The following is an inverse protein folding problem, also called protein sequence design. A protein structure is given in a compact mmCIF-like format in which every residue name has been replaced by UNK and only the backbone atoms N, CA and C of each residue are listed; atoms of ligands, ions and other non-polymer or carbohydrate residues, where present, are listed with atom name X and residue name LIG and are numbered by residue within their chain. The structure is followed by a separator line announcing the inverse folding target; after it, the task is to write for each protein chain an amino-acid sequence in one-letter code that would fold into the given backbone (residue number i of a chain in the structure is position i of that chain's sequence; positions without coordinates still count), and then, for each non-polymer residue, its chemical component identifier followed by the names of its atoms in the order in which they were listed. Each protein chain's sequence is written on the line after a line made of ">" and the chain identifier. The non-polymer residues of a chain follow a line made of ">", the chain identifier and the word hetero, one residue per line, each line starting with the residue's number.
data_IF_708648424017
#
_entry.id   IF_708648424017
#
_cell.length_a   1.000
_cell.length_b   1.000
_cell.length_c   1.000
_cell.angle_alpha   90.00
_cell.angle_beta   90.00
_cell.angle_gamma   90.00
#
_symmetry.space_group_name_H-M   'P 1'
#
loop_
_entity.id
_entity.type
_entity.pdbx_description
1 polymer ?
#
# COMPACT_ATOMS: atom_id res chain seq x y z
N UNK A 1 -3.96 -8.40 30.02
CA UNK A 1 -3.30 -9.75 29.50
C UNK A 1 -4.19 -9.25 27.73
N UNK A 2 -3.64 -9.06 26.88
CA UNK A 2 -4.90 -9.09 25.66
C UNK A 2 -4.71 -10.32 25.73
N UNK A 3 -5.72 -11.20 25.28
CA UNK A 3 -6.42 -12.27 24.53
C UNK A 3 -5.70 -12.50 23.46
N UNK A 4 -4.09 -13.60 23.79
CA UNK A 4 -3.67 -14.20 22.19
C UNK A 4 -4.84 -14.25 21.22
N UNK A 5 -4.94 -13.79 20.28
CA UNK A 5 -6.26 -14.52 19.29
C UNK A 5 -5.63 -15.63 19.13
N UNK A 6 -5.70 -17.04 19.35
CA UNK A 6 -5.51 -17.93 19.34
C UNK A 6 -5.77 -18.49 17.58
N UNK A 7 -5.79 -17.99 16.96
CA UNK A 7 -5.93 -17.94 15.05
C UNK A 7 -4.99 -17.47 14.30
N UNK A 8 -3.77 -16.54 15.30
CA UNK A 8 -2.63 -16.29 14.18
C UNK A 8 -1.72 -16.60 14.15
N UNK A 9 -1.71 -16.96 12.94
CA UNK A 9 -0.27 -18.02 12.16
C UNK A 9 0.97 -17.00 12.17
N UNK A 10 1.52 -17.29 13.04
CA UNK A 10 3.21 -17.13 12.52
C UNK A 10 4.04 -17.60 12.09
N UNK A 11 3.75 -18.68 11.28
CA UNK A 11 4.26 -19.40 11.37
C UNK A 11 5.36 -18.54 9.91
N UNK A 12 6.76 -19.09 9.71
CA UNK A 12 7.94 -18.91 8.85
C UNK A 12 7.62 -19.05 7.55
N UNK A 13 7.67 -18.71 6.45
CA UNK A 13 7.61 -18.86 5.27
C UNK A 13 9.51 -19.18 4.88
N UNK A 14 10.04 -20.12 5.02
CA UNK A 14 11.29 -20.45 4.49
C UNK A 14 11.38 -20.43 3.27
N UNK A 15 10.21 -20.46 2.42
CA UNK A 15 10.85 -20.50 0.88
C UNK A 15 9.83 -19.86 0.01
N UNK A 16 9.99 -18.82 -1.05
CA UNK A 16 9.27 -18.03 -1.36
C UNK A 16 8.33 -18.72 -3.02
N UNK A 17 9.30 -20.18 -3.19
CA UNK A 17 8.66 -20.43 -4.48
C UNK A 17 7.09 -20.75 -4.32
N UNK A 18 6.72 -21.28 -2.96
CA UNK A 18 5.21 -21.62 -2.56
C UNK A 18 4.18 -20.48 -2.72
N UNK A 19 4.94 -19.14 -2.02
CA UNK A 19 4.36 -17.77 -1.69
C UNK A 19 4.09 -17.18 -3.55
N UNK A 20 5.06 -17.69 -4.29
CA UNK A 20 4.90 -16.99 -5.98
C UNK A 20 3.72 -17.76 -6.55
N UNK A 21 3.95 -19.39 -6.75
CA UNK A 21 2.84 -19.88 -6.77
C UNK A 21 1.31 -19.24 -6.31
N UNK A 22 1.20 -19.45 -5.17
CA UNK A 22 -0.06 -19.12 -4.79
C UNK A 22 -0.09 -17.20 -5.16
N UNK A 23 0.58 -16.35 -5.16
CA UNK A 23 0.21 -15.24 -5.34
C UNK A 23 0.02 -14.88 -6.98
N UNK A 24 0.24 -15.62 -7.65
CA UNK A 24 0.44 -15.80 -9.34
C UNK A 24 -0.83 -15.92 -9.05
N UNK A 25 -1.50 -17.43 -8.80
CA UNK A 25 -3.16 -17.47 -8.61
C UNK A 25 -3.88 -16.56 -8.30
N UNK A 26 -3.72 -15.90 -7.24
CA UNK A 26 -4.43 -14.97 -6.33
C UNK A 26 -4.47 -13.32 -7.49
N UNK A 27 -3.54 -13.42 -8.33
CA UNK A 27 -3.50 -12.09 -9.52
C UNK A 27 -3.81 -12.59 -10.87
N UNK A 28 -4.62 -13.75 -10.90
CA UNK A 28 -5.21 -14.52 -12.35
C UNK A 28 -5.37 -13.73 -13.00
N UNK A 29 -6.48 -12.84 -12.49
CA UNK A 29 -7.57 -11.64 -13.24
C UNK A 29 -6.25 -10.40 -14.01
N UNK A 30 -4.79 -10.43 -13.38
CA UNK A 30 -4.26 -9.07 -13.54
C UNK A 30 -3.53 -9.76 -14.77
N UNK A 31 -2.64 -8.26 -15.50
CA UNK A 31 -1.53 -8.81 -16.44
C UNK A 31 -0.26 -8.90 -15.63
N UNK A 32 0.63 -9.62 -15.07
CA UNK A 32 1.42 -9.59 -14.28
C UNK A 32 2.90 -10.08 -15.00
N UNK A 33 3.98 -9.25 -14.63
CA UNK A 33 5.53 -9.79 -15.08
C UNK A 33 6.03 -9.87 -13.91
N UNK A 34 6.93 -11.41 -13.90
CA UNK A 34 7.74 -11.48 -12.83
C UNK A 34 8.93 -11.41 -13.00
N UNK A 35 9.62 -11.09 -12.14
CA UNK A 35 11.23 -10.04 -12.51
C UNK A 35 12.18 -10.91 -10.95
N UNK A 36 13.45 -11.27 -12.07
CA UNK A 36 14.76 -11.75 -10.80
C UNK A 36 16.11 -10.50 -10.64
N UNK A 37 16.60 -10.82 -9.89
CA UNK A 37 17.84 -9.84 -9.60
C UNK A 37 18.71 -9.58 -10.85
N UNK A 38 18.44 -11.05 -11.65
CA UNK A 38 19.56 -10.98 -13.33
C UNK A 38 19.18 -9.97 -14.30
N UNK A 39 17.92 -9.41 -13.88
CA UNK A 39 17.71 -7.95 -14.66
C UNK A 39 17.91 -6.72 -14.26
N UNK A 40 18.86 -5.77 -15.24
CA UNK A 40 19.66 -4.94 -14.77
C UNK A 40 18.36 -4.17 -13.92
N UNK A 41 17.17 -3.93 -14.06
CA UNK A 41 16.34 -3.21 -13.24
C UNK A 41 16.28 -3.47 -12.19
N UNK A 42 16.67 -4.56 -11.78
CA UNK A 42 16.43 -5.40 -10.86
C UNK A 42 17.28 -6.30 -9.69
N UNK A 43 18.83 -5.43 -10.13
CA UNK A 43 19.59 -6.08 -9.81
C UNK A 43 19.72 -5.50 -7.85
N UNK A 44 19.38 -5.39 -8.04
CA UNK A 44 19.00 -4.01 -6.34
C UNK A 44 18.80 -5.48 -5.36
N UNK A 45 18.33 -6.06 -6.19
CA UNK A 45 17.36 -7.69 -4.84
C UNK A 45 18.48 -8.71 -4.70
N UNK A 46 18.13 -9.49 -3.73
CA UNK A 46 19.39 -10.48 -3.78
C UNK A 46 18.92 -11.88 -4.39
N UNK A 47 19.82 -12.83 -4.35
CA UNK A 47 19.47 -14.19 -5.46
C UNK A 47 18.50 -14.90 -4.66
N UNK A 48 17.34 -15.22 -5.26
CA UNK A 48 16.26 -15.83 -5.09
C UNK A 48 14.78 -14.99 -4.88
N UNK A 49 15.30 -13.79 -4.83
CA UNK A 49 14.40 -12.60 -4.74
C UNK A 49 13.54 -12.51 -5.67
N UNK A 50 12.25 -12.04 -5.67
CA UNK A 50 11.20 -12.13 -7.41
C UNK A 50 10.20 -10.74 -6.61
N UNK A 51 10.64 -9.74 -7.81
CA UNK A 51 9.56 -9.13 -7.69
C UNK A 51 8.54 -9.13 -9.00
N UNK A 52 7.43 -9.09 -8.39
CA UNK A 52 5.76 -9.08 -8.99
C UNK A 52 5.72 -7.25 -9.83
N UNK A 53 5.30 -7.24 -11.32
CA UNK A 53 4.95 -5.65 -11.69
C UNK A 53 3.41 -6.41 -11.76
N UNK A 54 2.53 -5.53 -11.61
CA UNK A 54 0.71 -5.62 -11.60
C UNK A 54 0.91 -4.61 -12.26
N UNK A 55 0.58 -4.67 -13.85
CA UNK A 55 0.42 -3.85 -14.89
C UNK A 55 -1.13 -3.18 -14.57
N UNK A 56 -1.06 -1.47 -14.23
CA UNK A 56 -2.58 -1.22 -14.58
C UNK A 56 -2.95 -0.67 -15.51
N UNK A 57 -4.03 -1.23 -15.87
CA UNK A 57 -4.79 -0.98 -17.48
C UNK A 57 -5.10 0.51 -17.52
N UNK A 58 -5.31 1.23 -16.78
CA UNK A 58 -5.63 2.46 -16.90
C UNK A 58 -4.83 3.61 -16.79
N UNK A 59 -3.21 3.32 -16.42
CA UNK A 59 -2.12 4.46 -16.66
C UNK A 59 -1.00 3.65 -16.22
N UNK A 60 0.23 4.28 -16.00
CA UNK A 60 1.45 3.96 -15.37
C UNK A 60 1.79 3.78 -14.36
N UNK A 61 0.30 3.89 -13.37
CA UNK A 61 1.15 3.87 -12.08
C UNK A 61 0.85 2.44 -11.81
N UNK A 62 1.61 1.34 -11.42
CA UNK A 62 1.65 0.00 -11.94
C UNK A 62 2.11 -0.53 -10.19
N UNK A 63 1.49 -1.38 -9.73
CA UNK A 63 1.41 -2.01 -8.31
C UNK A 63 2.91 -3.01 -8.49
N UNK A 64 3.73 -2.67 -7.47
CA UNK A 64 4.86 -3.90 -7.38
C UNK A 64 5.11 -4.36 -6.11
N UNK A 65 4.75 -5.66 -6.00
CA UNK A 65 5.38 -6.76 -4.65
C UNK A 65 6.42 -7.16 -5.15
N UNK A 66 7.33 -7.10 -3.75
CA UNK A 66 8.95 -8.01 -3.91
C UNK A 66 8.48 -9.15 -2.79
N UNK A 67 9.57 -10.21 -3.27
CA UNK A 67 9.41 -11.08 -2.43
C UNK A 67 10.71 -11.61 -2.05
N UNK A 68 11.11 -11.39 -0.70
CA UNK A 68 12.64 -11.90 -0.16
C UNK A 68 12.35 -12.30 1.25
N UNK A 69 13.46 -11.57 2.00
CA UNK A 69 13.43 -11.96 3.21
C UNK A 69 12.07 -10.93 4.46
N UNK A 70 11.76 -10.39 3.74
CA UNK A 70 10.63 -9.36 3.80
C UNK A 70 9.96 -9.43 2.94
N UNK A 71 8.71 -9.45 2.07
CA UNK A 71 7.75 -9.23 1.59
C UNK A 71 7.00 -7.29 1.44
N UNK A 72 7.43 -7.11 0.84
CA UNK A 72 7.14 -5.26 0.43
C UNK A 72 5.85 -5.23 -0.85
N UNK A 73 5.11 -3.82 -0.65
CA UNK A 73 4.32 -3.93 -1.72
C UNK A 73 4.62 -2.11 -1.70
N UNK A 74 4.15 -1.86 -3.59
CA UNK A 74 4.56 -0.18 -3.61
C UNK A 74 3.63 0.29 -4.32
N UNK A 75 2.98 1.57 -4.29
CA UNK A 75 1.88 2.12 -4.84
C UNK A 75 2.10 3.00 -4.67
N UNK A 76 2.17 3.92 -5.96
CA UNK A 76 2.31 5.48 -6.05
C UNK A 76 3.50 5.72 -4.63
N UNK A 77 2.93 7.05 -3.98
CA UNK A 77 4.33 7.53 -3.00
C UNK A 77 4.21 5.97 -1.76
N UNK A 78 2.98 4.89 -1.22
CA UNK A 78 2.87 4.24 -0.19
C UNK A 78 3.81 2.78 -0.64
N UNK A 79 4.59 2.63 0.77
CA UNK A 79 5.13 1.20 0.79
C UNK A 79 4.71 0.35 1.92
N UNK A 80 4.00 -0.56 1.54
CA UNK A 80 4.00 -1.65 3.05
C UNK A 80 4.88 -2.88 3.14
N UNK A 81 5.35 -2.95 4.25
CA UNK A 81 6.40 -3.84 4.66
C UNK A 81 5.48 -4.85 5.42
N UNK A 82 6.03 -6.24 4.71
CA UNK A 82 5.23 -7.41 5.87
C UNK A 82 6.56 -8.64 5.58
N UNK A 83 6.36 -8.88 7.53
CA UNK A 83 7.14 -10.26 7.36
C UNK A 83 6.75 -11.29 6.53
N UNK A 84 7.90 -12.11 6.55
CA UNK A 84 7.85 -13.39 5.59
C UNK A 84 7.49 -14.45 6.71
N UNK A 85 6.37 -14.15 6.91
CA UNK A 85 5.19 -15.12 8.01
C UNK A 85 3.70 -14.86 7.54
N UNK A 86 3.02 -16.26 7.73
CA UNK A 86 1.78 -16.77 6.99
C UNK A 86 0.64 -15.58 7.63
N UNK A 87 0.74 -15.26 8.51
CA UNK A 87 0.32 -13.98 8.60
C UNK A 87 -0.04 -12.92 7.95
N UNK A 88 1.46 -12.40 7.80
CA UNK A 88 1.33 -11.42 7.35
C UNK A 88 1.60 -10.98 5.85
N UNK A 89 1.81 -12.49 5.37
CA UNK A 89 1.27 -12.55 3.39
C UNK A 89 -0.25 -12.60 3.24
N UNK A 90 -0.84 -13.02 4.17
CA UNK A 90 -2.30 -13.05 4.23
C UNK A 90 -3.02 -11.41 4.17
N UNK A 91 -2.05 -10.80 5.17
CA UNK A 91 -2.76 -9.11 5.13
C UNK A 91 -1.88 -8.69 3.78
N UNK A 92 -0.81 -8.73 3.53
CA UNK A 92 -0.49 -7.99 2.04
C UNK A 92 -1.28 -8.83 1.03
N UNK A 93 -2.02 -9.96 1.06
CA UNK A 93 -2.51 -10.37 -0.24
C UNK A 93 -4.23 -9.57 0.19
N UNK A 94 -4.70 -9.38 1.22
CA UNK A 94 -5.88 -8.10 1.29
C UNK A 94 -5.54 -7.34 0.88
N UNK A 95 -4.82 -6.75 1.46
CA UNK A 95 -3.98 -5.06 0.87
C UNK A 95 -4.10 -4.98 -0.20
N UNK A 96 -3.84 -6.06 -1.09
CA UNK A 96 -3.16 -5.86 -2.82
C UNK A 96 -4.74 -6.22 -3.40
N UNK A 97 -5.55 -6.92 -2.96
CA UNK A 97 -6.72 -7.47 -3.99
C UNK A 97 -7.78 -6.40 -2.88
N UNK A 98 -7.76 -5.58 -2.38
CA UNK A 98 -8.17 -4.06 -1.48
C UNK A 98 -7.96 -2.93 -2.77
N UNK A 99 -6.78 -2.88 -3.09
CA UNK A 99 -6.14 -1.68 -3.95
C UNK A 99 -6.12 -1.92 -5.32
N UNK A 100 -6.45 -2.87 -5.95
CA UNK A 100 -6.69 -3.32 -7.00
C UNK A 100 -8.56 -3.03 -7.26
N UNK A 101 -9.00 -3.70 -6.18
CA UNK A 101 -10.55 -3.55 -6.22
C UNK A 101 -11.06 -1.94 -6.23
N UNK A 102 -10.16 -0.91 -5.48
CA UNK A 102 -10.73 0.45 -5.85
C UNK A 102 -11.12 0.41 -4.31
N UNK A 103 -10.61 -0.45 -3.29
CA UNK A 103 -11.68 -0.14 -2.26
C UNK A 103 -10.18 0.35 -1.14
N UNK A 104 -9.39 0.16 -1.50
CA UNK A 104 -8.35 1.39 -0.69
C UNK A 104 -7.60 1.90 -1.82
N UNK A 105 -7.27 3.16 -1.25
CA UNK A 105 -6.04 4.01 -2.00
C UNK A 105 -4.76 4.57 -1.37
N UNK A 106 -4.29 5.47 -1.53
CA UNK A 106 -3.09 6.21 -1.04
C UNK A 106 -3.18 7.52 -0.74
N UNK A 107 -3.30 7.28 0.93
CA UNK A 107 -3.76 8.59 1.13
C UNK A 107 -2.11 9.66 1.60
N UNK A 108 -2.02 10.52 1.05
CA UNK A 108 -0.77 11.44 1.14
C UNK A 108 -1.28 12.67 1.77
N UNK A 109 -0.59 13.31 2.60
CA UNK A 109 -0.60 14.97 3.44
C UNK A 109 0.44 15.55 2.70
N UNK A 110 0.17 16.25 2.12
CA UNK A 110 0.77 17.62 2.42
C UNK A 110 0.81 19.09 2.81
N UNK A 111 1.33 19.67 3.15
CA UNK A 111 1.91 20.76 4.02
C UNK A 111 2.84 21.74 3.31
N UNK A 112 2.52 23.17 3.06
CA UNK A 112 3.52 23.91 2.08
C UNK A 112 4.14 23.42 1.27
N UNK A 113 3.25 22.59 0.39
CA UNK A 113 3.40 22.50 -1.03
C UNK A 113 4.28 20.74 -0.86
N UNK A 114 4.78 20.46 0.37
CA UNK A 114 5.91 19.54 0.75
C UNK A 114 5.37 17.78 0.94
N UNK A 115 5.33 17.04 0.82
CA UNK A 115 4.97 15.84 0.79
C UNK A 115 5.39 15.36 2.51
N UNK A 116 4.66 14.70 3.17
CA UNK A 116 4.67 14.39 4.49
C UNK A 116 4.47 13.11 4.86
N UNK A 117 3.98 12.42 4.22
CA UNK A 117 4.19 10.91 4.08
C UNK A 117 2.51 10.28 3.24
N UNK A 118 2.52 8.79 3.35
CA UNK A 118 1.13 8.37 2.53
C UNK A 118 1.25 6.90 3.64
N UNK A 119 -0.13 6.37 3.62
CA UNK A 119 -0.48 5.49 3.99
C UNK A 119 -1.40 4.91 3.00
N UNK A 120 -1.80 3.52 3.33
CA UNK A 120 -2.86 2.88 3.02
C UNK A 120 -4.15 3.28 3.59
N UNK A 121 -5.10 4.15 2.83
CA UNK A 121 -6.76 4.16 3.20
C UNK A 121 -7.73 3.13 3.26
N UNK A 122 -7.77 2.25 3.99
CA UNK A 122 -8.99 0.41 3.54
C UNK A 122 -9.82 1.29 3.39
N UNK A 123 -10.31 2.32 2.54
CA UNK A 123 -12.27 2.89 2.44
C UNK A 123 -11.96 3.56 0.73
N UNK A 124 -13.04 3.05 0.23
CA UNK A 124 -13.44 4.17 -0.77
C UNK A 124 -14.31 5.50 -0.35
N UNK A 125 -13.10 6.69 -0.94
CA UNK A 125 -13.56 7.95 0.17
C UNK A 125 -14.00 8.76 -0.94
N UNK A 126 -15.50 9.44 -0.79
CA UNK A 126 -16.26 10.41 -1.33
C UNK A 126 -15.88 11.50 -1.66
N UNK A 127 -16.34 12.36 -2.19
CA UNK A 127 -15.76 13.43 -2.69
C UNK A 127 -16.03 15.00 -0.95
N UNK A 128 -17.27 13.89 -0.40
CA UNK A 128 -17.83 15.08 0.22
C UNK A 128 -17.32 14.74 1.73
N UNK A 129 -16.26 13.79 1.81
CA UNK A 129 -15.68 12.99 3.24
C UNK A 129 -15.24 14.48 4.17
N UNK A 130 -15.60 14.24 5.58
CA UNK A 130 -15.20 14.71 6.36
C UNK A 130 -13.46 14.12 6.85
N UNK A 131 -12.83 14.99 6.26
CA UNK A 131 -11.33 15.21 6.34
C UNK A 131 -10.67 14.94 7.90
N UNK A 132 -11.00 15.43 8.83
CA UNK A 132 -10.67 15.34 10.04
C UNK A 132 -11.36 13.64 10.16
N UNK A 133 -12.18 13.82 10.29
CA UNK A 133 -12.89 12.11 10.56
C UNK A 133 -12.11 10.94 9.71
N UNK A 134 -11.73 11.40 8.80
CA UNK A 134 -11.31 10.36 7.93
C UNK A 134 -9.78 10.15 8.48
N UNK A 135 -8.99 11.22 8.84
CA UNK A 135 -7.37 11.36 8.89
C UNK A 135 -7.35 10.73 10.68
N UNK A 136 -8.76 11.09 11.74
CA UNK A 136 -8.21 10.02 13.03
C UNK A 136 -8.56 8.63 12.67
N UNK A 137 -9.32 8.02 11.74
CA UNK A 137 -9.22 6.79 11.10
C UNK A 137 -7.96 5.99 10.24
N UNK A 138 -7.59 6.60 9.48
CA UNK A 138 -6.45 5.94 8.34
C UNK A 138 -5.29 6.71 9.13
N UNK A 139 -4.99 8.15 9.81
CA UNK A 139 -3.30 8.36 9.72
C UNK A 139 -3.07 7.85 11.21
N UNK A 140 -2.37 7.36 11.71
CA UNK A 140 -1.92 7.01 12.73
C UNK A 140 -0.48 8.03 13.53
N UNK A 141 0.06 8.35 12.37
CA UNK A 141 1.02 9.19 13.04
C UNK A 141 0.97 10.69 13.46
N UNK A 142 1.19 11.28 14.63
CA UNK A 142 0.91 12.38 15.08
C UNK A 142 0.99 13.61 14.37
N UNK A 143 2.02 14.12 14.44
CA UNK A 143 2.83 14.90 13.84
C UNK A 143 2.80 15.78 12.48
N UNK A 144 3.07 14.73 11.40
CA UNK A 144 1.97 14.94 10.40
C UNK A 144 0.40 15.79 10.23
N UNK A 145 0.11 14.76 10.98
CA UNK A 145 -1.63 15.23 11.07
C UNK A 145 -1.95 16.43 11.60
N UNK A 146 -1.16 16.92 13.15
CA UNK A 146 -0.91 18.26 13.47
C UNK A 146 -0.53 19.11 12.77
N UNK A 147 0.26 19.09 12.12
CA UNK A 147 0.79 20.33 11.35
C UNK A 147 0.05 20.43 10.31
N UNK A 148 -0.86 19.73 9.36
CA UNK A 148 -1.55 19.70 8.38
C UNK A 148 -2.62 20.26 9.27
N UNK A 149 -3.07 20.19 9.83
CA UNK A 149 -4.55 20.69 10.53
C UNK A 149 -4.37 21.97 11.35
N UNK A 150 -3.11 22.16 11.32
CA UNK A 150 -2.68 23.79 11.98
C UNK A 150 -2.31 24.81 10.99
N UNK A 151 -1.53 23.92 10.14
CA UNK A 151 -1.12 25.29 8.86
C UNK A 151 -1.89 25.42 7.80
N UNK A 152 -2.78 24.06 7.56
CA UNK A 152 -3.65 24.13 6.38
C UNK A 152 -2.49 23.36 4.89
N UNK A 153 -3.18 22.61 4.27
CA UNK A 153 -2.38 22.04 3.26
C UNK A 153 -3.48 21.27 2.30
N UNK A 154 -3.02 20.32 1.89
CA UNK A 154 -3.32 19.29 1.34
C UNK A 154 -3.73 17.75 1.17
N UNK A 155 -4.70 16.93 0.89
CA UNK A 155 -4.55 15.22 1.35
C UNK A 155 -5.39 14.69 -0.07
N UNK A 156 -4.12 13.85 -0.55
CA UNK A 156 -4.60 13.59 -1.91
C UNK A 156 -4.79 11.75 -1.88
N UNK A 157 -5.64 11.08 -2.42
CA UNK A 157 -6.12 9.92 -2.43
C UNK A 157 -5.80 9.44 -4.11
N UNK A 158 -4.95 8.56 -3.72
CA UNK A 158 -4.71 7.78 -5.26
C UNK A 158 -5.07 6.23 -5.36
N UNK A 159 -5.70 6.01 -6.36
CA UNK A 159 -6.26 4.56 -6.80
C UNK A 159 -6.33 4.17 -7.95
N UNK A 160 -6.52 2.47 -7.50
CA UNK A 160 -5.91 1.84 -8.95
C UNK A 160 -6.39 2.60 -10.45
N UNK A 161 -7.73 3.03 -10.32
CA UNK A 161 -8.52 3.49 -11.41
C UNK A 161 -8.25 5.11 -10.99
N UNK A 162 -7.53 5.92 -12.03
CA UNK A 162 -7.32 7.44 -11.81
C UNK A 162 -8.62 7.90 -11.63
N UNK A 163 -9.74 7.74 -12.45
CA UNK A 163 -10.80 8.19 -12.12
C UNK A 163 -11.41 8.21 -10.66
N UNK A 164 -11.00 7.67 -9.93
CA UNK A 164 -11.54 7.74 -8.48
C UNK A 164 -10.72 8.51 -7.66
N UNK A 165 -9.50 8.91 -7.85
CA UNK A 165 -8.65 9.83 -7.65
C UNK A 165 -8.93 11.09 -6.78
N UNK A 166 -8.75 11.76 -6.04
CA UNK A 166 -9.56 12.96 -5.28
C UNK A 166 -8.47 13.86 -4.67
N UNK A 167 -8.61 14.67 -4.61
CA UNK A 167 -8.15 16.18 -3.70
C UNK A 167 -8.50 16.66 -3.04
N UNK A 168 -8.03 16.96 -1.63
CA UNK A 168 -8.84 18.20 -1.17
C UNK A 168 -8.35 18.81 -0.15
N UNK A 169 -8.72 19.96 0.04
CA UNK A 169 -7.93 21.61 0.09
C UNK A 169 -8.38 21.52 1.82
N UNK A 170 -7.30 21.55 3.07
CA UNK A 170 -7.66 21.92 4.19
C UNK A 170 -6.61 23.13 4.71
N UNK A 171 -7.77 23.88 4.82
CA UNK A 171 -7.70 25.45 5.54
C UNK A 171 -6.94 25.38 6.56
N UNK A 172 -6.10 26.55 6.73
CA UNK A 172 -5.20 26.54 8.05
C UNK A 172 -6.40 27.05 9.29
N UNK A 173 -6.42 26.57 10.37
CA UNK A 173 -7.05 26.76 11.93
C UNK A 173 -5.91 28.03 12.24
N UNK A 174 -7.15 28.80 12.55
CA UNK A 174 -6.50 29.97 12.61
C UNK A 174 -7.44 30.46 14.52
#
# INVERSE_FOLDING_TARGET
>A
EHPMNANINYDEIPDTSAVQEDLLAALSSQHVTVHTNEEPDFDYMENGDVAFVVKNPHNDENLLIELGGEFSVFFGLWHGQYKAVEYDYDRMKKDVAAILAGNAGVLSLYTDGKWQGSTLCPEKVSADADMEKLLERCWQKQEPKEKLLAQGGRVELLYWDPAENKSFMIPAKN
#
